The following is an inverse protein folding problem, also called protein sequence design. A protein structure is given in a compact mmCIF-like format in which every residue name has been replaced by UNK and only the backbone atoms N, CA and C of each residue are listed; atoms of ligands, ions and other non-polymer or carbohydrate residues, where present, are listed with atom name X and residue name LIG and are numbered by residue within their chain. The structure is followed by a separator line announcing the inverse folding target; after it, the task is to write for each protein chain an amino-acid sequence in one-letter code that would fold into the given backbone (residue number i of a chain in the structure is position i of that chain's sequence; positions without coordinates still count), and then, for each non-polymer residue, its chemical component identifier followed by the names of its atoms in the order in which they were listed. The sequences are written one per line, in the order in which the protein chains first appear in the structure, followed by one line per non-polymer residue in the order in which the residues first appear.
data_IF_790545456043
#
_entry.id   IF_790545456043
#
_cell.length_a   1.000
_cell.length_b   1.000
_cell.length_c   1.000
_cell.angle_alpha   90.00
_cell.angle_beta   90.00
_cell.angle_gamma   90.00
#
_symmetry.space_group_name_H-M   'P 1'
#
loop_
_entity.id
_entity.type
_entity.pdbx_description
1 polymer ?
#
# COMPACT_ATOMS: atom_id res chain seq x y z
N UNK A 1 -18.81 -9.31 -9.36
CA UNK A 1 -17.79 -10.45 -8.73
C UNK A 1 -16.40 -10.38 -9.62
N UNK A 2 -15.17 -9.63 -9.78
CA UNK A 2 -14.43 -9.23 -10.59
C UNK A 2 -13.30 -11.02 -10.40
N UNK A 3 -13.52 -11.78 -10.55
CA UNK A 3 -12.34 -12.81 -10.61
C UNK A 3 -11.24 -12.36 -11.65
N UNK A 4 -10.18 -12.15 -11.90
CA UNK A 4 -8.75 -11.92 -11.98
C UNK A 4 -8.23 -13.21 -11.85
N UNK A 5 -7.53 -13.80 -12.46
CA UNK A 5 -5.96 -14.83 -12.87
C UNK A 5 -5.26 -13.75 -11.82
N UNK A 6 -3.77 -14.49 -11.32
CA UNK A 6 -3.16 -14.07 -11.07
C UNK A 6 -2.42 -13.34 -11.86
N UNK A 7 -2.15 -14.32 -12.91
CA UNK A 7 -1.22 -13.54 -14.12
C UNK A 7 -2.08 -12.09 -14.92
N UNK A 8 -3.53 -12.31 -14.90
CA UNK A 8 -4.05 -11.15 -15.39
C UNK A 8 -3.59 -9.55 -14.62
N UNK A 9 -3.15 -9.93 -13.09
CA UNK A 9 -2.87 -9.00 -12.22
C UNK A 9 -1.54 -8.81 -12.35
N UNK A 10 -0.66 -9.62 -12.50
CA UNK A 10 0.66 -9.16 -12.14
C UNK A 10 1.15 -8.59 -13.87
N UNK A 11 0.35 -8.77 -15.03
CA UNK A 11 0.34 -8.21 -16.14
C UNK A 11 -0.08 -6.99 -16.15
N UNK A 12 -0.81 -6.43 -14.96
CA UNK A 12 -1.31 -4.86 -15.43
C UNK A 12 0.12 -3.65 -14.73
N UNK A 13 -0.07 -2.12 -15.09
CA UNK A 13 1.07 -1.92 -14.36
C UNK A 13 1.35 -1.39 -13.15
N UNK A 14 2.12 -1.91 -12.24
CA UNK A 14 2.26 -1.75 -10.68
C UNK A 14 2.10 -0.63 -10.27
N UNK A 15 1.30 -0.60 -8.82
CA UNK A 15 0.70 0.72 -8.01
C UNK A 15 2.08 1.37 -7.12
N UNK A 16 1.82 2.40 -7.64
CA UNK A 16 2.70 3.35 -6.72
C UNK A 16 2.08 3.23 -4.93
N UNK A 17 3.12 2.24 -4.29
CA UNK A 17 2.86 2.41 -2.63
C UNK A 17 3.90 3.44 -1.94
N UNK A 18 3.74 3.88 -0.71
CA UNK A 18 5.07 4.31 -0.42
C UNK A 18 5.77 3.43 0.00
N UNK A 19 6.78 4.14 -0.03
CA UNK A 19 8.32 3.22 -0.04
C UNK A 19 8.61 4.10 1.14
N UNK A 20 9.19 3.70 2.23
CA UNK A 20 9.98 4.10 3.44
C UNK A 20 10.74 3.30 3.55
N UNK A 21 12.10 3.85 4.17
CA UNK A 21 13.32 3.13 4.51
C UNK A 21 13.18 2.94 6.17
N UNK A 22 12.59 2.06 6.32
CA UNK A 22 12.50 1.18 7.89
C UNK A 22 13.63 0.72 8.30
N UNK A 23 14.21 1.35 9.30
CA UNK A 23 15.97 0.80 9.78
C UNK A 23 15.70 -0.76 10.21
N UNK A 24 14.87 -1.08 10.72
CA UNK A 24 14.64 -2.37 11.79
C UNK A 24 13.76 -3.35 11.41
N UNK A 25 13.00 -3.41 9.98
CA UNK A 25 11.90 -3.66 9.99
C UNK A 25 11.71 -5.17 9.88
N UNK A 26 11.03 -5.66 10.54
CA UNK A 26 10.75 -7.39 10.20
C UNK A 26 9.67 -8.04 9.33
N UNK A 27 8.60 -7.03 9.60
CA UNK A 27 7.36 -7.65 9.29
C UNK A 27 6.25 -6.37 8.88
N UNK A 28 5.62 -6.43 7.94
CA UNK A 28 4.98 -5.77 7.10
C UNK A 28 3.40 -6.13 6.88
N UNK A 29 2.33 -5.24 7.32
CA UNK A 29 1.02 -5.40 7.16
C UNK A 29 0.50 -4.67 6.45
N UNK A 30 -0.72 -4.65 5.18
CA UNK A 30 -1.37 -4.00 5.05
C UNK A 30 -2.64 -3.21 6.10
N UNK A 31 -2.91 -2.26 5.99
CA UNK A 31 -4.15 -2.03 6.48
C UNK A 31 -5.47 -2.65 5.28
N UNK A 32 -7.06 -2.84 6.35
CA UNK A 32 -7.83 -3.55 5.93
C UNK A 32 -8.85 -2.94 4.93
N UNK A 33 -8.48 -1.37 4.42
CA UNK A 33 -9.12 -0.46 3.47
C UNK A 33 -8.13 -0.43 2.43
N UNK A 34 -7.12 -0.96 2.62
CA UNK A 34 -6.02 -0.60 1.62
C UNK A 34 -5.38 0.36 1.23
N UNK A 35 -5.47 1.46 2.28
CA UNK A 35 -4.97 2.79 2.41
C UNK A 35 -3.64 3.11 2.61
N UNK A 36 -2.78 2.15 3.43
CA UNK A 36 -1.59 2.33 3.97
C UNK A 36 -1.24 0.67 4.26
N UNK A 37 0.28 0.93 4.83
CA UNK A 37 0.61 -0.33 5.25
C UNK A 37 1.08 0.09 7.10
N UNK A 38 1.47 -0.73 7.57
CA UNK A 38 2.18 -1.12 9.21
C UNK A 38 3.13 -1.94 9.08
N UNK A 39 4.38 -1.02 9.53
CA UNK A 39 5.84 -2.01 9.43
C UNK A 39 6.15 -1.83 11.47
N UNK A 40 7.17 -3.14 11.75
CA UNK A 40 7.47 -3.20 12.58
C UNK A 40 9.01 -3.71 13.05
N UNK A 41 9.48 -3.31 13.88
CA UNK A 41 10.92 -3.96 14.27
C UNK A 41 10.93 -5.36 15.22
N UNK A 42 12.22 -5.65 15.20
CA UNK A 42 12.73 -6.94 16.29
C UNK A 42 12.66 -6.30 17.62
N UNK A 43 11.84 -7.09 18.90
CA UNK A 43 11.96 -7.00 19.96
C UNK A 43 10.77 -6.43 20.81
N UNK A 44 10.62 -6.54 22.13
CA UNK A 44 9.69 -6.67 22.44
C UNK A 44 8.81 -5.11 22.65
N UNK A 45 9.35 -3.91 22.71
CA UNK A 45 8.58 -2.58 22.97
C UNK A 45 9.28 -1.51 21.87
N UNK A 46 9.40 -2.49 20.31
CA UNK A 46 9.36 -1.51 19.45
C UNK A 46 8.20 -0.68 18.92
N UNK A 47 8.40 0.21 18.38
CA UNK A 47 7.11 0.84 17.58
C UNK A 47 6.56 0.60 16.80
N UNK A 48 5.09 0.88 16.32
CA UNK A 48 4.89 0.08 15.17
C UNK A 48 4.17 1.32 14.30
N UNK A 49 5.30 1.55 13.41
CA UNK A 49 5.04 2.66 12.06
C UNK A 49 3.71 2.14 11.50
N UNK A 50 3.17 3.66 10.76
CA UNK A 50 1.86 3.44 9.91
C UNK A 50 2.61 4.77 8.74
N UNK A 51 2.52 4.14 7.38
CA UNK A 51 2.78 4.58 6.37
C UNK A 51 1.10 5.04 5.44
N UNK A 52 0.41 6.03 5.18
CA UNK A 52 -0.71 5.98 4.04
C UNK A 52 -0.21 6.30 3.03
N UNK A 53 -1.42 5.81 2.03
CA UNK A 53 -0.80 5.71 0.20
C UNK A 53 -0.96 7.42 0.04
N UNK A 54 0.03 8.32 -0.71
CA UNK A 54 -0.04 9.14 -1.02
C UNK A 54 -1.55 9.61 -2.10
N UNK A 55 -1.69 10.94 -1.53
CA UNK A 55 -3.28 11.17 -1.82
C UNK A 55 -3.05 11.34 -3.52
N UNK A 56 -2.04 11.51 -4.11
CA UNK A 56 -1.80 11.26 -5.65
C UNK A 56 -2.43 9.59 -5.85
N UNK A 57 -2.15 8.76 -5.59
CA UNK A 57 -2.73 7.49 -5.60
C UNK A 57 -3.73 6.99 -5.34
N UNK A 58 -5.01 8.01 -4.39
CA UNK A 58 -6.19 8.08 -4.30
C UNK A 58 -6.82 7.74 -5.31
N UNK A 59 -6.55 8.11 -6.63
CA UNK A 59 -7.33 8.30 -8.00
C UNK A 59 -8.28 9.93 -8.33
N UNK A 60 -7.19 10.68 -9.04
CA UNK A 60 -8.23 11.66 -9.73
C UNK A 60 -9.03 10.96 -10.60
N UNK A 61 -9.96 11.15 -10.27
CA UNK A 61 -11.66 11.09 -11.62
C UNK A 61 -11.50 12.14 -11.86
N UNK A 62 -11.03 12.94 -12.03
CA UNK A 62 -10.99 14.48 -13.28
C UNK A 62 -12.38 13.92 -13.86
N UNK A 63 -13.75 14.24 -14.16
CA UNK A 63 -14.49 13.80 -14.59
C UNK A 63 -14.85 14.37 -16.35
N UNK A 64 -14.84 13.74 -17.05
CA UNK A 64 -15.40 14.47 -18.23
C UNK A 64 -16.74 15.21 -18.21
N UNK A 65 -16.13 16.75 -18.11
CA UNK A 65 -17.54 17.56 -18.78
C UNK A 65 -16.90 18.58 -19.31
N UNK A 66 -17.97 18.28 -20.26
CA UNK A 66 -18.54 19.24 -21.50
C UNK A 66 -17.53 19.92 -22.65
#
# INVERSE_FOLDING_TARGET
DRKQTLGQIFGQPGRPVPVAFEKQGEAIAFSADGLGYYTIGEGAHVPVYRYDMPRASLGGRSGGGE
#
